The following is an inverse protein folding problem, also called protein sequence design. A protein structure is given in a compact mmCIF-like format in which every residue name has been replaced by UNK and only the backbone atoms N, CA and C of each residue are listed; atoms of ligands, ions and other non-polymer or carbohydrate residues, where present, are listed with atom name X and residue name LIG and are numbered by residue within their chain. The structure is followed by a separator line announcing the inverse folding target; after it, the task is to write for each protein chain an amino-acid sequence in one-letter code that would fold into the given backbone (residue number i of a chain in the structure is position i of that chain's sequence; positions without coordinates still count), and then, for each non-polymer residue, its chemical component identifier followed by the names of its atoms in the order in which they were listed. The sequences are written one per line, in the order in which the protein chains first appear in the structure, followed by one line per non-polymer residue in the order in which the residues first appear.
data_IF_702580805099
#
_entry.id   IF_702580805099
#
_cell.length_a   1.000
_cell.length_b   1.000
_cell.length_c   1.000
_cell.angle_alpha   90.00
_cell.angle_beta   90.00
_cell.angle_gamma   90.00
#
_symmetry.space_group_name_H-M   'P 1'
#
loop_
_entity.id
_entity.type
_entity.pdbx_description
1 polymer ?
#
# COMPACT_ATOMS: atom_id res chain seq x y z
N UNK A 1 -21.28 2.07 5.64
CA UNK A 1 -20.19 1.13 5.74
C UNK A 1 -19.42 0.05 4.51
N UNK A 2 -18.42 0.92 3.98
CA UNK A 2 -17.91 -0.08 2.88
C UNK A 2 -17.54 -1.26 2.73
N UNK A 3 -17.96 -2.79 2.26
CA UNK A 3 -18.09 -4.04 2.27
C UNK A 3 -16.53 -4.33 2.36
N UNK A 4 -16.18 -5.43 3.17
CA UNK A 4 -14.64 -5.66 3.38
C UNK A 4 -14.09 -6.37 1.36
N UNK A 5 -15.39 -6.37 1.15
CA UNK A 5 -15.09 -6.89 -0.48
C UNK A 5 -14.66 -5.49 -1.26
N UNK A 6 -15.32 -4.19 -0.98
CA UNK A 6 -15.21 -2.89 -1.55
C UNK A 6 -13.98 -2.18 -1.40
N UNK A 7 -13.60 -2.46 0.19
CA UNK A 7 -12.17 -2.11 0.47
C UNK A 7 -11.19 -2.97 -0.37
N UNK A 8 -11.29 -4.84 -0.65
CA UNK A 8 -10.04 -5.02 -1.27
C UNK A 8 -10.25 -4.79 -2.70
N UNK A 9 -11.21 -4.78 -3.21
CA UNK A 9 -11.19 -3.93 -4.67
C UNK A 9 -10.92 -2.31 -5.10
N UNK A 10 -10.79 -1.80 -4.09
CA UNK A 10 -9.95 -0.61 -4.25
C UNK A 10 -8.70 -0.59 -3.71
N UNK A 11 -8.15 -1.45 -2.78
CA UNK A 11 -6.81 -1.68 -2.67
C UNK A 11 -5.91 -2.54 -3.56
N UNK A 12 -6.78 -3.18 -4.37
CA UNK A 12 -6.07 -3.90 -5.24
C UNK A 12 -5.99 -2.73 -6.76
N UNK A 13 -7.04 -1.92 -6.92
CA UNK A 13 -6.95 -1.15 -7.95
C UNK A 13 -6.12 -0.16 -7.61
N UNK A 14 -5.69 0.70 -6.32
CA UNK A 14 -4.70 1.21 -6.13
C UNK A 14 -3.23 0.62 -6.34
N UNK A 15 -3.04 -0.55 -6.00
CA UNK A 15 -1.74 -1.17 -6.06
C UNK A 15 -1.21 -1.23 -7.63
N UNK A 16 -2.55 -1.92 -8.46
CA UNK A 16 -1.98 -1.68 -9.71
C UNK A 16 -1.86 -0.31 -10.59
N UNK A 17 -2.79 0.30 -10.59
CA UNK A 17 -2.30 1.32 -10.35
C UNK A 17 -0.85 2.67 -10.02
N UNK A 18 -0.49 2.43 -8.67
CA UNK A 18 1.25 2.29 -8.14
C UNK A 18 1.81 1.71 -9.42
N UNK A 19 1.50 0.32 -9.48
CA UNK A 19 2.71 -0.66 -10.38
C UNK A 19 2.76 0.00 -11.74
N UNK A 20 1.30 0.73 -12.48
CA UNK A 20 1.56 1.41 -13.63
C UNK A 20 2.83 2.72 -13.64
N UNK A 21 2.71 2.83 -12.53
CA UNK A 21 3.15 3.95 -12.44
C UNK A 21 4.72 4.04 -11.92
N UNK A 22 5.15 3.09 -11.61
CA UNK A 22 6.27 2.37 -10.68
C UNK A 22 7.63 2.76 -12.31
N UNK A 23 7.35 2.11 -13.30
CA UNK A 23 8.12 2.28 -14.53
C UNK A 23 7.92 3.83 -15.13
N UNK A 24 7.65 4.74 -15.21
CA UNK A 24 7.07 5.55 -15.85
C UNK A 24 7.42 7.11 -15.16
N UNK A 25 8.29 7.92 -16.18
CA UNK A 25 8.79 9.52 -15.22
C UNK A 25 7.84 10.30 -14.99
N UNK A 26 7.71 10.99 -14.26
CA UNK A 26 7.17 12.46 -13.95
C UNK A 26 6.42 12.69 -15.38
N UNK A 27 5.12 13.14 -15.92
CA UNK A 27 4.95 13.91 -17.21
C UNK A 27 5.30 12.95 -18.12
N UNK A 28 5.25 11.38 -17.88
CA UNK A 28 4.70 11.06 -18.76
C UNK A 28 2.90 10.83 -19.15
N UNK A 29 2.74 10.56 -20.28
CA UNK A 29 1.19 10.80 -20.60
C UNK A 29 0.51 8.93 -20.78
N UNK A 30 1.28 8.57 -20.65
CA UNK A 30 1.06 7.10 -20.36
C UNK A 30 0.54 6.69 -18.78
N UNK A 31 0.70 8.28 -17.81
CA UNK A 31 0.45 7.90 -16.59
C UNK A 31 -0.64 8.32 -16.35
N UNK A 32 -1.53 9.03 -17.15
CA UNK A 32 -2.85 9.88 -16.76
C UNK A 32 -3.94 8.42 -16.17
N UNK A 33 -4.33 7.25 -16.95
CA UNK A 33 -5.27 6.68 -16.09
C UNK A 33 -5.14 6.08 -14.95
N UNK A 34 -3.51 6.02 -14.61
CA UNK A 34 -3.49 5.38 -13.25
C UNK A 34 -3.51 6.61 -12.20
N UNK A 35 -3.35 7.96 -12.79
CA UNK A 35 -3.56 8.81 -11.58
C UNK A 35 -5.36 9.32 -11.65
N UNK A 36 -6.08 8.60 -12.64
CA UNK A 36 -7.57 8.97 -12.17
C UNK A 36 -7.64 8.18 -11.42
N UNK A 37 -7.70 6.67 -11.33
CA UNK A 37 -7.62 6.13 -10.49
C UNK A 37 -7.67 5.98 -9.07
N UNK A 38 -6.06 6.82 -8.93
CA UNK A 38 -5.25 7.08 -7.70
C UNK A 38 -6.07 8.83 -7.21
N UNK A 39 -6.32 9.08 -7.83
CA UNK A 39 -6.87 10.64 -7.03
C UNK A 39 -8.36 10.11 -6.92
N UNK A 40 -9.59 9.13 -7.83
CA UNK A 40 -10.33 9.01 -7.55
C UNK A 40 -10.45 8.10 -6.01
N UNK A 41 -9.63 7.11 -5.52
CA UNK A 41 -9.68 6.21 -4.61
C UNK A 41 -8.72 7.28 -3.44
N UNK A 42 -8.42 8.42 -3.50
CA UNK A 42 -8.15 9.13 -2.11
C UNK A 42 -9.25 9.86 -1.68
N UNK A 43 -10.19 10.48 -2.88
CA UNK A 43 -11.45 11.39 -2.84
C UNK A 43 -12.01 10.66 -1.89
N UNK A 44 -11.88 9.42 -2.53
CA UNK A 44 -13.38 8.49 -1.22
C UNK A 44 -12.69 8.12 -0.24
N UNK A 45 -11.20 8.33 0.32
CA UNK A 45 -11.23 7.75 1.65
C UNK A 45 -10.94 8.74 2.41
N UNK A 46 -11.21 8.71 3.65
CA UNK A 46 -10.83 9.53 5.14
C UNK A 46 -9.24 9.28 5.31
N UNK A 47 -8.50 10.33 5.22
CA UNK A 47 -6.85 10.57 5.45
C UNK A 47 -6.75 9.03 6.88
N UNK A 48 -6.03 8.63 6.40
CA UNK A 48 -5.93 7.39 7.19
C UNK A 48 -4.30 7.26 7.78
N UNK A 49 -3.91 8.10 8.69
CA UNK A 49 -2.49 8.04 9.19
C UNK A 49 -1.42 6.69 8.92
N UNK A 50 -0.30 6.64 8.75
CA UNK A 50 0.49 5.34 9.34
C UNK A 50 0.12 4.50 10.47
N UNK A 51 -0.26 3.58 10.51
CA UNK A 51 -0.65 2.51 12.42
C UNK A 51 1.14 2.45 12.78
N UNK A 52 0.72 3.07 14.21
CA UNK A 52 1.84 1.87 14.63
C UNK A 52 1.42 0.75 14.97
N UNK A 53 1.97 -0.25 14.80
CA UNK A 53 1.74 -1.63 15.22
C UNK A 53 2.81 -2.65 15.54
N UNK A 54 2.80 -3.14 16.31
CA UNK A 54 3.41 -3.80 17.91
C UNK A 54 4.18 -4.85 17.45
N UNK A 55 5.96 -5.07 17.35
CA UNK A 55 6.43 -6.17 16.76
C UNK A 55 6.47 -7.11 17.66
N UNK A 56 6.25 -8.73 17.50
CA UNK A 56 6.29 -9.47 18.49
C UNK A 56 7.29 -10.48 18.11
N UNK A 57 8.15 -10.91 18.89
CA UNK A 57 8.59 -12.02 18.82
C UNK A 57 7.98 -13.19 19.27
N UNK A 58 8.27 -14.55 18.34
CA UNK A 58 7.97 -15.47 19.03
C UNK A 58 8.86 -16.69 19.15
N UNK A 59 8.57 -17.82 19.37
CA UNK A 59 9.44 -18.98 19.86
C UNK A 59 10.70 -19.25 18.43
N UNK A 60 11.65 -19.32 18.73
CA UNK A 60 12.35 -18.95 17.60
C UNK A 60 13.39 -17.59 17.65
N UNK A 61 13.10 -16.57 17.94
CA UNK A 61 13.65 -15.29 18.36
C UNK A 61 13.32 -15.13 16.63
N UNK A 62 11.85 -15.21 16.29
CA UNK A 62 11.82 -14.59 15.00
C UNK A 62 10.39 -13.49 14.98
N UNK A 63 10.57 -12.28 14.88
CA UNK A 63 9.82 -10.99 14.76
C UNK A 63 8.56 -11.05 13.91
N UNK A 64 7.54 -10.98 14.17
CA UNK A 64 6.61 -10.98 13.21
C UNK A 64 5.97 -9.06 13.63
N UNK A 65 4.84 -9.18 12.45
CA UNK A 65 3.37 -8.33 12.71
C UNK A 65 2.35 -9.62 12.78
N UNK A 66 1.65 -9.33 13.78
CA UNK A 66 0.65 -10.27 13.70
C UNK A 66 -0.88 -9.19 12.58
N UNK A 67 -1.24 -10.28 12.46
CA UNK A 67 -2.46 -9.79 10.98
C UNK A 67 -3.64 -8.83 11.67
N UNK A 68 -3.49 -9.56 13.14
CA UNK A 68 -4.83 -9.19 13.79
C UNK A 68 -4.71 -7.27 14.62
N UNK A 69 -3.29 -6.78 14.25
CA UNK A 69 -2.50 -5.76 15.04
C UNK A 69 -2.66 -4.74 14.03
N UNK A 70 -3.24 -4.93 12.54
CA UNK A 70 -2.61 -4.02 11.05
C UNK A 70 -3.70 -3.66 10.82
N UNK A 71 -3.73 -2.28 11.32
CA UNK A 71 -5.66 -1.85 11.09
C UNK A 71 -5.87 -1.53 9.77
N UNK A 72 -7.38 -1.96 9.33
CA UNK A 72 -7.50 -1.32 7.93
C UNK A 72 -7.66 0.38 7.91
N UNK A 73 -7.36 0.59 6.64
CA UNK A 73 -6.87 0.00 5.08
C UNK A 73 -5.18 -0.65 4.69
N UNK A 74 -4.73 -0.62 6.00
CA UNK A 74 -3.40 -0.35 5.76
C UNK A 74 -2.96 -2.13 5.76
N UNK A 75 -3.90 -3.27 6.68
CA UNK A 75 -3.37 -4.38 6.12
C UNK A 75 -3.98 -4.89 4.77
N UNK A 76 -4.88 -4.43 4.26
CA UNK A 76 -5.42 -4.77 3.06
C UNK A 76 -4.56 -4.41 1.86
N UNK A 77 -3.37 -2.68 2.44
CA UNK A 77 -2.97 -2.53 1.20
C UNK A 77 -1.71 -3.00 1.41
N UNK A 78 -0.45 -3.79 2.35
CA UNK A 78 0.20 -4.72 2.80
C UNK A 78 0.07 -6.24 2.28
N UNK A 79 -1.29 -6.39 2.02
CA UNK A 79 -1.57 -7.64 1.27
C UNK A 79 -1.29 -7.66 -0.09
N UNK A 80 -2.08 -6.59 -0.78
CA UNK A 80 -1.73 -6.23 -1.60
C UNK A 80 -0.55 -6.01 -2.31
N UNK A 81 0.38 -5.44 -1.51
CA UNK A 81 1.79 -5.45 -2.16
C UNK A 81 2.52 -6.31 -1.91
N UNK A 82 2.46 -7.50 -0.78
CA UNK A 82 2.85 -8.27 -0.81
C UNK A 82 3.04 -10.00 -0.94
N UNK A 83 2.25 -9.71 -2.18
CA UNK A 83 2.21 -10.94 -2.47
C UNK A 83 2.70 -11.49 -3.36
N UNK A 84 2.33 -13.11 -2.76
CA UNK A 84 3.86 -14.24 -3.20
C UNK A 84 5.20 -13.94 -2.05
N UNK A 85 4.32 -13.17 -1.19
CA UNK A 85 5.59 -13.04 0.04
C UNK A 85 5.78 -14.37 0.72
N UNK A 86 6.26 -15.00 1.49
CA UNK A 86 6.26 -16.22 2.22
C UNK A 86 6.01 -15.37 4.02
N UNK A 87 4.93 -15.93 4.45
CA UNK A 87 4.51 -15.58 5.83
C UNK A 87 4.40 -17.08 6.46
N UNK A 88 3.93 -16.36 7.84
CA UNK A 88 4.07 -17.55 8.77
C UNK A 88 2.32 -17.48 9.03
N UNK A 89 2.25 -18.70 9.98
CA UNK A 89 0.70 -18.86 10.14
C UNK A 89 0.04 -17.68 11.19
N UNK A 90 0.97 -17.44 12.23
CA UNK A 90 1.32 -15.89 12.84
C UNK A 90 0.59 -14.62 12.22
N UNK A 91 1.69 -14.31 11.32
CA UNK A 91 1.99 -13.04 10.76
C UNK A 91 2.72 -13.08 9.17
N UNK A 92 3.15 -11.64 9.23
CA UNK A 92 4.01 -11.63 8.13
C UNK A 92 5.51 -11.25 9.25
N UNK A 93 6.41 -11.90 8.71
CA UNK A 93 8.06 -11.04 9.07
C UNK A 93 7.53 -9.83 9.49
N UNK A 94 8.58 -9.06 10.44
CA UNK A 94 8.43 -7.46 10.45
C UNK A 94 9.64 -6.59 9.99
N UNK A 95 10.39 -7.14 9.18
CA UNK A 95 11.44 -6.88 8.53
C UNK A 95 10.23 -6.69 7.18
N UNK A 96 9.70 -7.40 6.67
CA UNK A 96 8.65 -7.26 5.28
C UNK A 96 7.87 -6.14 5.95
N UNK A 97 7.06 -5.80 6.46
CA UNK A 97 6.24 -4.81 7.21
C UNK A 97 6.98 -3.28 7.37
N UNK A 98 8.13 -3.36 8.07
CA UNK A 98 8.86 -2.28 7.93
C UNK A 98 9.37 -1.74 5.98
N UNK A 99 9.85 -2.96 5.54
CA UNK A 99 10.13 -2.70 3.81
C UNK A 99 9.03 -2.00 3.81
N UNK A 100 7.38 -2.53 3.71
CA UNK A 100 6.28 -2.26 2.62
C UNK A 100 5.98 -0.66 3.73
N UNK A 101 6.45 -0.14 4.44
CA UNK A 101 6.18 1.26 5.12
C UNK A 101 7.51 1.85 4.17
N UNK A 102 7.83 1.52 4.05
CA UNK A 102 10.01 2.50 3.56
C UNK A 102 9.40 2.33 2.01
N UNK A 103 8.70 1.50 1.34
CA UNK A 103 8.42 1.77 -0.33
C UNK A 103 7.12 2.72 -0.10
N UNK A 104 6.24 2.36 0.14
CA UNK A 104 5.07 2.78 0.27
C UNK A 104 5.55 4.86 0.28
N UNK A 105 6.26 4.78 1.11
CA UNK A 105 6.43 6.55 1.11
C UNK A 105 7.07 6.63 0.02
N UNK A 106 8.23 6.01 -1.09
CA UNK A 106 8.90 5.95 -1.98
C UNK A 106 7.80 6.10 -3.08
N UNK A 107 6.69 5.39 -3.07
CA UNK A 107 5.48 5.06 -4.11
C UNK A 107 4.81 6.50 -3.93
N UNK A 108 4.51 6.86 -2.89
CA UNK A 108 3.43 8.33 -2.54
C UNK A 108 4.81 9.39 -3.46
N UNK A 109 5.79 9.70 -2.89
CA UNK A 109 6.33 10.21 -3.17
C UNK A 109 6.42 10.73 -4.67
N UNK A 110 6.65 9.62 -5.39
CA UNK A 110 6.54 8.95 -6.87
C UNK A 110 5.67 9.76 -7.53
N UNK A 111 4.34 9.44 -6.79
CA UNK A 111 2.98 9.41 -7.15
C UNK A 111 2.75 11.25 -6.99
N UNK A 112 2.98 12.02 -6.05
CA UNK A 112 3.26 13.47 -5.77
C UNK A 112 3.93 14.34 -7.09
N UNK A 113 5.20 13.70 -7.46
CA UNK A 113 6.16 14.07 -8.29
C UNK A 113 5.29 14.12 -9.87
N UNK A 114 4.60 12.74 -10.54
CA UNK A 114 3.61 12.55 -11.40
C UNK A 114 2.69 13.73 -11.22
N UNK A 115 2.04 13.44 -10.22
CA UNK A 115 1.11 14.57 -9.73
C UNK A 115 1.46 16.39 -10.04
N UNK A 116 2.58 16.86 -9.70
CA UNK A 116 3.35 17.91 -9.94
C UNK A 116 3.84 18.13 -11.86
N UNK A 117 3.86 17.18 -12.28
CA UNK A 117 4.16 17.04 -13.49
C UNK A 117 3.44 17.14 -14.90
N UNK A 118 2.08 16.92 -14.53
CA UNK A 118 0.68 16.97 -15.17
C UNK A 118 0.65 18.27 -15.53
N UNK A 119 0.33 18.45 -17.15
CA UNK A 119 -0.01 19.43 -17.51
C UNK A 119 -1.63 20.03 -17.12
N UNK A 120 -1.41 21.60 -17.48
CA UNK A 120 -2.91 22.02 -16.74
C UNK A 120 -3.71 22.00 -17.65
#
# INVERSE_FOLDING_TARGET
MASDDDLRLRETARRQALWALAGLTPGDPRAADALVILDGIERQEQRSPFPSVPATEIPGGIVIVRDGDIPEPWKQRFHCASRGSTRLLEGAYWYDWEKFLSEWQKEMAHLEQHRCARPK
#
